data_IF_079328109798
#
_entry.id   IF_079328109798
#
_cell.length_a   1.000
_cell.length_b   1.000
_cell.length_c   1.000
_cell.angle_alpha   90.00
_cell.angle_beta   90.00
_cell.angle_gamma   90.00
#
_symmetry.space_group_name_H-M   'P 1'
#
loop_
_entity.id
_entity.type
_entity.pdbx_description
1 polymer ?
#
# COMPACT_ATOMS: atom_id res chain seq x y z
N UNK A 1 -12.09 -22.96 2.42
CA UNK A 1 -12.58 -21.08 2.31
C UNK A 1 -11.41 -20.15 2.10
N UNK A 2 -10.69 -19.63 1.70
CA UNK A 2 -9.68 -17.89 1.31
C UNK A 2 -10.59 -17.26 2.26
N UNK A 3 -9.18 -16.50 3.14
CA UNK A 3 -9.39 -15.78 3.93
C UNK A 3 -10.59 -14.35 3.18
N UNK A 4 -10.80 -14.03 2.08
CA UNK A 4 -11.14 -13.19 1.62
C UNK A 4 -12.71 -13.69 1.72
N UNK A 5 -13.07 -14.66 1.74
CA UNK A 5 -14.60 -15.36 1.91
C UNK A 5 -14.83 -15.03 3.68
N UNK A 6 -14.14 -15.67 4.26
CA UNK A 6 -14.04 -15.28 6.05
C UNK A 6 -14.69 -14.18 6.23
N UNK A 7 -13.49 -13.16 5.73
CA UNK A 7 -14.02 -11.64 5.98
C UNK A 7 -15.27 -11.52 5.10
N UNK A 8 -15.66 -12.06 3.74
CA UNK A 8 -16.98 -11.79 3.48
C UNK A 8 -18.52 -12.36 4.12
N UNK A 9 -17.74 -13.33 4.84
CA UNK A 9 -19.04 -13.84 5.75
C UNK A 9 -18.88 -13.27 6.73
N UNK A 10 -18.31 -12.77 7.55
CA UNK A 10 -18.10 -11.47 8.72
C UNK A 10 -18.85 -10.85 8.41
N UNK A 11 -18.41 -10.17 6.95
CA UNK A 11 -19.22 -8.87 6.74
C UNK A 11 -20.85 -8.81 6.41
N UNK A 12 -21.42 -10.27 5.55
CA UNK A 12 -22.49 -10.66 5.66
C UNK A 12 -23.50 -10.93 6.84
N UNK A 13 -22.75 -11.13 8.26
CA UNK A 13 -22.82 -11.38 9.13
C UNK A 13 -23.08 -10.15 10.19
N UNK A 14 -22.14 -9.19 9.80
CA UNK A 14 -22.32 -8.20 10.48
C UNK A 14 -23.73 -7.17 9.86
N UNK A 15 -23.84 -6.99 8.60
CA UNK A 15 -24.84 -6.24 7.96
C UNK A 15 -26.25 -7.32 8.72
N UNK A 16 -26.28 -8.43 8.98
CA UNK A 16 -27.43 -9.27 8.96
C UNK A 16 -27.79 -8.75 10.14
N UNK A 17 -26.86 -8.96 11.35
CA UNK A 17 -27.13 -7.82 12.98
C UNK A 17 -27.31 -6.59 12.91
N UNK A 18 -26.73 -6.25 11.91
CA UNK A 18 -27.15 -4.38 11.89
C UNK A 18 -28.54 -4.47 11.36
N UNK A 19 -29.65 -5.37 10.59
CA UNK A 19 -30.48 -5.27 9.92
C UNK A 19 -31.59 -5.87 11.52
N UNK A 20 -31.29 -6.78 11.66
CA UNK A 20 -31.56 -7.54 12.88
C UNK A 20 -32.12 -6.55 14.42
N UNK A 21 -30.66 -6.20 14.76
CA UNK A 21 -30.78 -4.91 15.50
C UNK A 21 -31.66 -3.94 15.84
N UNK A 22 -31.77 -3.20 14.72
CA UNK A 22 -32.59 -2.47 13.81
C UNK A 22 -34.17 -2.50 14.03
N UNK A 23 -34.27 -3.59 13.27
CA UNK A 23 -35.92 -4.43 13.09
C UNK A 23 -36.46 -4.51 14.97
N UNK A 24 -35.51 -5.31 15.44
CA UNK A 24 -35.41 -5.48 17.50
C UNK A 24 -36.31 -4.25 18.19
N UNK A 25 -35.08 -3.04 17.83
CA UNK A 25 -35.13 -1.79 18.39
C UNK A 25 -37.13 -0.93 18.23
N UNK A 26 -37.41 -1.27 16.99
CA UNK A 26 -38.26 -1.08 16.23
C UNK A 26 -39.91 -1.52 16.94
N UNK A 27 -39.30 -3.13 16.63
CA UNK A 27 -40.76 -4.03 17.75
C UNK A 27 -40.40 -3.91 18.99
N UNK A 28 -39.86 -3.83 20.13
CA UNK A 28 -40.10 -3.37 21.41
C UNK A 28 -40.42 -1.94 21.96
N UNK A 29 -40.25 -1.01 20.77
CA UNK A 29 -40.94 0.36 20.75
C UNK A 29 -42.21 0.79 20.48
N UNK A 30 -43.02 -0.72 19.64
CA UNK A 30 -44.02 -0.77 19.39
C UNK A 30 -44.33 0.10 18.22
N UNK A 31 -43.18 0.11 17.03
CA UNK A 31 -42.51 0.76 16.14
C UNK A 31 -42.51 2.32 16.39
N UNK A 32 -42.88 3.19 17.52
CA UNK A 32 -42.80 4.31 17.71
C UNK A 32 -41.50 4.65 18.13
N UNK A 33 -40.68 5.40 17.51
CA UNK A 33 -39.08 5.57 17.86
C UNK A 33 -39.02 6.49 18.58
N UNK A 34 -40.01 7.73 19.00
CA UNK A 34 -40.41 8.29 19.95
C UNK A 34 -39.93 7.62 21.41
N UNK A 35 -40.26 6.54 21.56
CA UNK A 35 -40.02 5.21 22.76
C UNK A 35 -38.61 4.60 23.15
N UNK A 36 -37.64 4.77 22.16
CA UNK A 36 -36.34 4.65 22.28
C UNK A 36 -35.37 5.52 22.76
N UNK A 37 -34.44 5.80 23.43
CA UNK A 37 -33.56 6.19 24.13
C UNK A 37 -32.84 7.08 23.08
N UNK A 38 -32.02 5.80 21.40
CA UNK A 38 -31.30 5.96 20.61
C UNK A 38 -31.88 5.80 19.67
N UNK A 39 -31.28 6.64 18.47
CA UNK A 39 -32.14 6.57 17.20
C UNK A 39 -31.56 4.85 16.31
N UNK A 40 -32.60 3.88 15.84
CA UNK A 40 -32.91 2.60 15.77
C UNK A 40 -31.84 2.12 14.84
N UNK A 41 -31.06 3.04 14.27
CA UNK A 41 -29.54 2.42 13.97
C UNK A 41 -28.61 2.36 14.64
N UNK A 42 -28.30 2.89 16.01
CA UNK A 42 -27.43 2.70 16.63
C UNK A 42 -27.72 1.45 17.77
N UNK A 43 -28.78 1.10 17.25
CA UNK A 43 -29.14 -0.63 17.81
C UNK A 43 -28.54 -1.51 17.20
N UNK A 44 -28.64 -1.39 15.37
CA UNK A 44 -28.13 -1.88 14.37
C UNK A 44 -26.91 -2.17 14.52
N UNK A 45 -25.73 -0.99 14.72
CA UNK A 45 -24.44 -0.68 15.15
C UNK A 45 -23.91 -0.95 16.02
N UNK A 46 -25.01 -1.36 17.17
CA UNK A 46 -24.38 -1.89 18.46
C UNK A 46 -24.44 -3.46 18.22
N UNK A 47 -25.16 -4.01 17.94
CA UNK A 47 -25.56 -5.47 16.71
C UNK A 47 -23.85 -5.83 16.13
N UNK A 48 -24.19 -5.07 15.36
CA UNK A 48 -22.91 -5.05 14.68
C UNK A 48 -21.56 -5.21 14.79
N UNK A 49 -21.55 -4.50 15.81
CA UNK A 49 -20.08 -4.13 16.72
C UNK A 49 -20.13 -5.63 17.34
N UNK A 50 -20.83 -6.22 18.26
CA UNK A 50 -20.68 -7.14 19.05
C UNK A 50 -20.42 -8.63 17.90
N UNK A 51 -21.13 -8.70 16.81
CA UNK A 51 -20.57 -9.33 15.35
C UNK A 51 -19.03 -9.53 15.21
N UNK A 52 -18.56 -8.19 14.72
CA UNK A 52 -17.69 -7.92 14.14
C UNK A 52 -16.56 -7.48 14.76
N UNK A 53 -16.30 -7.04 16.08
CA UNK A 53 -15.43 -7.09 16.36
C UNK A 53 -14.21 -8.74 17.33
N UNK A 54 -15.55 -8.97 17.93
CA UNK A 54 -15.06 -10.43 18.28
C UNK A 54 -14.82 -11.26 16.72
N UNK A 55 -15.17 -11.06 15.78
CA UNK A 55 -15.27 -12.43 14.73
C UNK A 55 -13.80 -11.48 13.63
N UNK A 56 -13.51 -10.29 13.61
CA UNK A 56 -12.11 -9.84 13.45
C UNK A 56 -11.45 -10.22 13.92
N UNK A 57 -11.49 -9.95 15.29
CA UNK A 57 -10.10 -10.50 16.38
C UNK A 57 -9.74 -11.76 16.27
N UNK A 58 -10.30 -12.69 15.93
CA UNK A 58 -10.67 -14.09 15.64
C UNK A 58 -9.58 -14.00 14.75
N UNK A 59 -10.15 -13.75 13.19
CA UNK A 59 -9.44 -13.42 11.84
C UNK A 59 -8.14 -13.14 12.04
N UNK A 60 -7.75 -12.11 12.85
CA UNK A 60 -6.34 -11.57 13.04
C UNK A 60 -5.41 -12.34 14.29
N UNK A 61 -5.72 -12.87 15.00
CA UNK A 61 -5.04 -13.42 16.00
C UNK A 61 -4.56 -14.80 14.81
N UNK A 62 -5.90 -15.68 13.99
CA UNK A 62 -5.44 -16.86 13.28
C UNK A 62 -4.48 -16.35 12.31
N UNK A 63 -4.67 -15.50 11.98
CA UNK A 63 -3.56 -15.03 10.37
C UNK A 63 -1.85 -14.56 11.11
N UNK A 64 -2.08 -13.86 12.91
CA UNK A 64 -0.39 -14.20 13.16
C UNK A 64 -0.21 -15.37 13.47
N UNK A 65 -0.56 -16.30 13.81
CA UNK A 65 -0.23 -17.52 14.44
C UNK A 65 -0.60 -18.61 13.50
N UNK A 66 -1.61 -18.66 12.09
CA UNK A 66 -2.12 -20.02 11.41
C UNK A 66 -0.21 -20.48 10.64
N UNK A 67 0.69 -19.95 10.55
CA UNK A 67 1.74 -20.27 9.99
C UNK A 67 2.71 -21.28 11.22
N UNK A 68 2.85 -20.01 11.83
CA UNK A 68 3.70 -21.11 13.57
C UNK A 68 3.54 -22.08 13.74
N UNK A 69 1.77 -22.52 13.76
CA UNK A 69 1.40 -23.51 14.10
C UNK A 69 0.98 -24.32 13.35
N UNK A 70 0.92 -24.25 12.17
CA UNK A 70 0.54 -25.64 11.16
C UNK A 70 2.13 -25.91 10.51
N UNK A 71 3.14 -24.99 10.79
CA UNK A 71 4.65 -25.28 10.11
C UNK A 71 5.49 -26.00 11.42
N UNK A 72 5.16 -25.78 12.43
CA UNK A 72 5.42 -26.57 14.09
C UNK A 72 4.80 -27.76 13.74
N UNK A 73 3.45 -28.16 13.49
CA UNK A 73 2.55 -29.41 13.42
C UNK A 73 3.56 -30.46 12.24
N UNK A 74 3.60 -29.54 11.25
CA UNK A 74 4.22 -30.22 9.87
C UNK A 74 6.06 -30.88 10.66
N UNK A 75 6.39 -29.53 10.97
CA UNK A 75 7.82 -30.28 11.49
C UNK A 75 8.15 -31.43 12.26
N UNK A 76 7.21 -31.90 13.43
CA UNK A 76 6.69 -32.44 14.04
C UNK A 76 5.69 -33.69 13.80
N UNK A 77 5.57 -33.82 12.18
CA UNK A 77 5.23 -34.90 11.61
C UNK A 77 6.01 -35.28 10.76
N UNK A 78 7.07 -34.97 10.42
CA UNK A 78 8.57 -35.33 9.60
C UNK A 78 9.52 -36.24 10.40
N UNK A 79 10.04 -37.02 9.84
CA UNK A 79 11.23 -38.42 10.12
C UNK A 79 12.23 -37.12 10.74
N UNK A 80 12.39 -37.79 12.28
CA UNK A 80 13.89 -37.41 12.80
C UNK A 80 14.74 -36.84 12.37
N UNK A 81 15.44 -37.83 10.76
CA UNK A 81 16.58 -37.78 10.21
C UNK A 81 16.09 -36.04 9.18
N UNK A 82 15.19 -36.06 9.28
CA UNK A 82 14.38 -34.70 8.35
C UNK A 82 14.29 -33.29 9.28
N UNK A 83 14.05 -34.04 10.10
CA UNK A 83 13.79 -32.59 11.69
C UNK A 83 15.26 -31.87 11.82
N UNK A 84 16.07 -32.15 11.86
CA UNK A 84 17.83 -32.00 12.72
C UNK A 84 18.34 -31.18 11.01
N UNK A 85 18.09 -31.10 10.70
CA UNK A 85 18.41 -30.14 8.80
C UNK A 85 18.59 -28.80 9.22
N UNK A 86 20.05 -28.18 8.54
CA UNK A 86 20.01 -27.16 8.97
C UNK A 86 18.60 -26.13 8.22
N UNK A 87 19.08 -25.00 9.03
CA UNK A 87 17.64 -24.50 9.12
C UNK A 87 17.28 -23.77 7.43
N UNK A 88 18.47 -23.65 6.83
CA UNK A 88 18.09 -23.19 5.43
C UNK A 88 17.21 -24.48 4.70
N UNK A 89 17.94 -25.73 4.85
CA UNK A 89 17.21 -26.65 4.11
C UNK A 89 16.09 -26.99 4.84
N UNK A 90 15.68 -26.80 5.85
CA UNK A 90 14.45 -27.09 6.74
C UNK A 90 13.09 -26.62 6.15
N UNK A 91 13.57 -24.76 5.93
CA UNK A 91 12.82 -24.01 5.27
C UNK A 91 12.47 -24.39 4.03
N UNK A 92 13.65 -24.64 3.36
CA UNK A 92 13.57 -24.90 1.73
C UNK A 92 12.44 -26.29 1.45
N UNK A 93 12.56 -27.32 2.17
CA UNK A 93 11.66 -28.60 2.48
C UNK A 93 10.12 -28.09 2.69
N UNK A 94 10.01 -27.33 3.58
CA UNK A 94 8.89 -27.11 4.12
C UNK A 94 7.95 -26.14 3.09
N UNK A 95 9.00 -25.30 2.34
CA UNK A 95 8.22 -24.84 1.16
C UNK A 95 7.91 -25.57 0.28
N UNK A 96 8.53 -26.86 -0.51
CA UNK A 96 8.47 -27.95 -1.26
C UNK A 96 7.56 -28.46 -0.83
N UNK A 97 7.29 -28.72 0.48
CA UNK A 97 5.54 -29.33 0.87
C UNK A 97 4.46 -28.11 0.92
N UNK A 98 4.39 -27.40 1.24
CA UNK A 98 3.73 -26.53 1.02
C UNK A 98 3.28 -26.42 -0.56
N UNK A 99 4.28 -26.03 -1.70
CA UNK A 99 4.02 -26.31 -2.77
C UNK A 99 3.28 -27.37 -3.60
N UNK A 100 3.37 -28.29 -3.28
CA UNK A 100 3.18 -29.70 -3.50
C UNK A 100 1.76 -29.83 -3.36
N UNK A 101 1.69 -29.63 -1.84
CA UNK A 101 0.36 -29.72 -1.19
C UNK A 101 -1.24 -28.84 -1.76
N UNK A 102 -0.27 -27.64 -2.84
CA UNK A 102 -0.85 -26.73 -3.03
C UNK A 102 -1.43 -27.27 -5.02
N UNK A 103 -0.31 -27.88 -5.54
CA UNK A 103 -0.22 -28.47 -6.73
C UNK A 103 0.61 -27.35 -7.57
N UNK A 104 1.39 -26.70 -6.77
CA UNK A 104 2.58 -25.94 -7.59
C UNK A 104 4.21 -26.37 -7.80
N UNK A 105 4.70 -25.82 -8.65
CA UNK A 105 5.60 -26.11 -8.97
C UNK A 105 7.06 -26.25 -7.50
N UNK A 106 7.55 -27.67 -7.36
CA UNK A 106 8.34 -27.64 -6.49
C UNK A 106 9.63 -27.06 -6.85
N UNK A 107 11.09 -27.12 -6.43
CA UNK A 107 12.27 -27.04 -6.35
C UNK A 107 13.26 -28.39 -6.74
N UNK A 108 12.30 -29.70 -6.46
CA UNK A 108 12.94 -30.89 -6.54
C UNK A 108 12.63 -31.42 -7.73
N UNK A 109 13.36 -32.59 -8.40
CA UNK A 109 12.72 -33.23 -9.84
C UNK A 109 12.02 -34.53 -9.48
N UNK A 110 13.05 -34.97 -7.95
CA UNK A 110 12.31 -36.24 -7.48
C UNK A 110 11.55 -36.01 -6.43
N UNK A 111 10.40 -36.58 -6.85
CA UNK A 111 9.32 -36.39 -5.05
C UNK A 111 9.04 -38.00 -4.73
N UNK A 112 9.90 -37.87 -3.47
CA UNK A 112 9.80 -39.11 -2.89
C UNK A 112 8.45 -38.78 -1.46
N UNK A 113 8.45 -40.21 -1.68
CA UNK A 113 7.27 -40.77 -1.32
C UNK A 113 6.68 -40.15 0.11
N UNK A 114 8.25 -39.69 1.32
CA UNK A 114 7.78 -39.18 2.35
C UNK A 114 7.17 -37.77 2.24
N UNK A 115 8.00 -37.40 1.22
CA UNK A 115 7.77 -35.70 0.61
C UNK A 115 5.76 -35.84 0.32
N UNK A 116 5.48 -36.52 -0.28
CA UNK A 116 4.23 -36.62 -0.86
C UNK A 116 3.34 -36.80 0.31
N UNK A 117 3.71 -37.64 1.61
CA UNK A 117 2.57 -38.44 2.42
C UNK A 117 2.98 -36.73 3.29
N UNK A 118 4.10 -36.23 3.33
CA UNK A 118 4.25 -34.85 4.17
C UNK A 118 3.13 -33.50 3.75
N UNK A 119 2.98 -33.69 2.21
CA UNK A 119 2.30 -32.49 1.91
C UNK A 119 0.90 -32.66 1.74
N UNK A 120 0.33 -34.31 1.76
CA UNK A 120 -0.82 -34.57 1.85
C UNK A 120 -1.07 -34.34 3.63
N UNK A 121 -0.27 -34.55 4.33
CA UNK A 121 -0.61 -34.59 5.62
C UNK A 121 -0.64 -32.88 6.28
N UNK A 122 -0.05 -32.04 5.32
CA UNK A 122 0.12 -30.30 5.28
C UNK A 122 -1.27 -30.08 5.15
N UNK A 123 -1.69 -30.72 3.78
CA UNK A 123 -3.01 -30.43 3.19
C UNK A 123 -4.68 -30.67 4.03
N UNK A 124 -4.28 -31.94 4.51
CA UNK A 124 -5.23 -31.89 5.39
C UNK A 124 -5.67 -31.67 6.74
N UNK A 125 -3.93 -30.91 7.60
CA UNK A 125 -4.47 -30.13 8.48
C UNK A 125 -4.81 -28.90 7.92
N UNK A 126 -4.19 -28.42 7.07
CA UNK A 126 -4.62 -27.25 6.53
C UNK A 126 -6.51 -26.83 6.03
N UNK A 127 -6.81 -27.60 5.42
CA UNK A 127 -7.92 -27.60 5.25
C UNK A 127 -9.02 -28.07 6.49
N UNK A 128 -8.40 -28.91 7.48
CA UNK A 128 -9.28 -28.70 8.97
C UNK A 128 -9.11 -27.86 9.92
N UNK A 129 -8.15 -27.23 9.70
CA UNK A 129 -7.66 -25.47 10.36
C UNK A 129 -8.96 -24.73 9.89
N UNK A 130 -9.12 -24.67 8.65
CA UNK A 130 -9.90 -23.83 7.46
C UNK A 130 -11.35 -24.22 8.47
N UNK A 131 -11.91 -25.08 8.12
CA UNK A 131 -13.30 -25.48 8.46
C UNK A 131 -13.41 -25.49 10.34
N UNK A 132 -12.49 -25.58 10.91
CA UNK A 132 -12.60 -25.11 12.65
C UNK A 132 -13.00 -23.49 12.49
N UNK A 133 -11.87 -23.02 11.94
CA UNK A 133 -11.71 -21.51 11.68
C UNK A 133 -13.20 -20.80 11.88
N UNK A 134 -13.55 -21.47 10.65
CA UNK A 134 -14.66 -21.23 9.61
C UNK A 134 -15.97 -21.40 11.08
N UNK A 135 -16.25 -22.75 11.41
CA UNK A 135 -17.07 -22.92 12.64
C UNK A 135 -16.71 -22.07 13.76
N UNK A 136 -15.53 -21.67 14.10
CA UNK A 136 -15.44 -20.87 15.52
C UNK A 136 -16.27 -19.69 15.17
N UNK A 137 -15.82 -18.90 13.87
CA UNK A 137 -16.18 -17.54 13.65
C UNK A 137 -17.49 -17.44 13.30
N UNK A 138 -18.29 -18.90 12.68
CA UNK A 138 -19.78 -18.19 12.88
C UNK A 138 -20.14 -18.36 14.69
N UNK A 139 -19.99 -19.36 15.49
CA UNK A 139 -20.39 -19.68 16.87
C UNK A 139 -20.08 -18.26 17.44
N UNK A 140 -19.19 -17.64 17.43
CA UNK A 140 -18.45 -16.32 17.86
C UNK A 140 -19.42 -15.33 17.37
N UNK A 141 -19.38 -15.48 16.16
CA UNK A 141 -20.77 -13.86 15.71
C UNK A 141 -21.79 -14.49 16.05
N UNK A 142 -22.55 -15.33 16.07
CA UNK A 142 -23.43 -15.77 16.19
C UNK A 142 -24.13 -15.29 17.80
N UNK A 143 -23.00 -16.04 18.34
CA UNK A 143 -23.22 -15.94 20.07
C UNK A 143 -22.88 -14.46 20.60
N UNK A 144 -22.53 -13.37 19.23
CA UNK A 144 -22.24 -12.14 19.78
C UNK A 144 -23.83 -11.66 19.81
N UNK A 145 -24.07 -11.76 18.32
CA UNK A 145 -25.38 -11.37 17.34
C UNK A 145 -26.56 -11.78 18.85
N UNK A 146 -26.90 -12.77 19.22
CA UNK A 146 -27.63 -13.32 20.24
C UNK A 146 -27.67 -12.76 21.53
N UNK A 147 -26.15 -12.68 21.80
CA UNK A 147 -26.40 -11.90 23.27
C UNK A 147 -26.51 -10.44 23.51
N UNK A 148 -25.99 -9.50 22.18
CA UNK A 148 -26.22 -8.28 22.45
C UNK A 148 -28.16 -8.03 21.71
N UNK A 149 -28.50 -8.85 21.23
CA UNK A 149 -30.35 -8.90 21.01
C UNK A 149 -30.78 -9.15 22.51
N UNK A 150 -30.53 -9.71 23.15
CA UNK A 150 -31.24 -10.18 24.41
C UNK A 150 -31.27 -9.05 25.49
N UNK A 151 -30.26 -7.94 25.26
CA UNK A 151 -29.58 -6.67 25.43
C UNK A 151 -30.47 -5.38 25.10
N UNK A 152 -31.07 -5.69 24.28
CA UNK A 152 -32.24 -4.67 23.33
C UNK A 152 -32.99 -4.31 24.46
N UNK A 153 -33.21 -3.11 24.57
CA UNK A 153 -34.74 -2.72 25.38
C UNK A 153 -34.71 -0.98 25.30
N UNK A 154 -36.08 -0.11 25.08
CA UNK A 154 -35.92 0.58 25.08
C UNK A 154 -35.16 1.81 25.68
N UNK A 155 -34.59 1.61 27.02
CA UNK A 155 -33.82 2.38 28.14
C UNK A 155 -32.36 2.12 27.56
N UNK A 156 -31.84 1.61 27.06
CA UNK A 156 -30.41 0.97 26.30
C UNK A 156 -30.35 2.33 25.40
N UNK A 157 -28.51 2.58 26.31
CA UNK A 157 -28.25 3.77 25.81
C UNK A 157 -27.25 3.25 24.76
N UNK A 158 -27.61 2.62 22.96
CA UNK A 158 -27.28 2.41 22.42
C UNK A 158 -26.01 3.39 21.37
N UNK A 159 -26.37 4.20 21.36
CA UNK A 159 -25.12 5.55 20.94
C UNK A 159 -24.19 5.35 21.56
N UNK A 160 -24.44 5.50 23.22
CA UNK A 160 -23.15 5.88 23.89
C UNK A 160 -22.28 4.42 23.72
N UNK A 161 -22.87 3.68 23.77
CA UNK A 161 -21.89 2.00 23.59
C UNK A 161 -21.12 2.17 22.04
N UNK A 162 -21.66 2.85 21.26
CA UNK A 162 -21.66 3.19 19.73
C UNK A 162 -20.16 3.62 19.49
N UNK A 163 -20.29 4.81 19.88
CA UNK A 163 -19.84 6.35 19.89
C UNK A 163 -18.39 5.71 21.26
N UNK A 164 -18.51 5.00 22.36
CA UNK A 164 -17.61 4.39 23.01
C UNK A 164 -16.64 3.55 22.10
N UNK A 165 -17.44 2.40 21.00
CA UNK A 165 -16.10 1.62 20.63
C UNK A 165 -15.40 2.42 19.47
N UNK A 166 -16.22 3.34 18.67
CA UNK A 166 -15.66 4.10 17.52
C UNK A 166 -14.36 4.84 18.18
N UNK A 167 -14.34 5.32 19.55
CA UNK A 167 -13.29 5.91 20.06
C UNK A 167 -12.32 5.44 20.22
N UNK A 168 -12.58 4.29 20.95
CA UNK A 168 -10.95 3.19 21.16
C UNK A 168 -10.75 2.63 19.87
N UNK A 169 -11.62 2.41 18.73
CA UNK A 169 -10.60 2.06 17.54
C UNK A 169 -10.16 3.05 17.14
N UNK A 170 -10.22 4.68 16.63
CA UNK A 170 -9.86 5.75 16.63
C UNK A 170 -8.52 5.72 17.50
N UNK A 171 -8.79 5.78 18.82
CA UNK A 171 -7.38 6.12 19.91
C UNK A 171 -6.30 4.91 19.40
N UNK A 172 -6.88 3.37 19.10
CA UNK A 172 -6.32 2.32 18.43
C UNK A 172 -5.21 2.70 17.20
N UNK A 173 -6.12 3.33 15.78
CA UNK A 173 -5.15 3.61 14.84
C UNK A 173 -4.75 4.12 15.21
N UNK A 174 -4.88 5.59 15.54
CA UNK A 174 -3.96 6.87 16.29
C UNK A 174 -2.67 6.28 17.23
N UNK A 175 -2.83 5.55 18.03
CA UNK A 175 -1.50 4.99 18.05
C UNK A 175 -0.62 4.10 17.47
N UNK A 176 -1.13 3.37 17.07
CA UNK A 176 -0.38 2.74 15.89
C UNK A 176 0.14 3.69 15.24
N UNK A 177 -0.92 4.38 14.12
CA UNK A 177 0.13 5.21 13.65
C UNK A 177 1.08 6.03 13.96
N UNK A 178 0.75 6.75 14.76
CA UNK A 178 2.42 7.62 16.18
C UNK A 178 3.26 6.58 16.22
N UNK A 179 2.89 5.32 16.67
CA UNK A 179 4.60 4.36 17.06
C UNK A 179 4.55 3.96 15.64
N UNK A 180 4.22 3.62 14.69
CA UNK A 180 4.79 3.32 13.63
C UNK A 180 5.56 4.69 12.59
N UNK A 181 5.06 5.86 13.23
CA UNK A 181 5.92 6.98 12.58
C UNK A 181 7.01 7.16 13.83
N UNK A 182 7.15 7.34 14.59
CA UNK A 182 8.15 7.02 15.48
C UNK A 182 9.34 5.96 15.36
N UNK A 183 8.91 4.62 15.22
CA UNK A 183 9.47 3.49 14.52
C UNK A 183 10.46 3.87 13.33
N UNK A 184 9.53 4.47 12.78
CA UNK A 184 10.21 4.75 11.01
C UNK A 184 11.69 5.66 11.51
N UNK A 185 11.51 7.00 12.58
CA UNK A 185 12.68 7.68 12.48
C UNK A 185 13.79 6.99 13.56
N UNK A 186 12.94 6.50 14.17
CA UNK A 186 14.29 5.67 15.26
C UNK A 186 14.80 4.43 14.54
N UNK A 187 14.30 4.44 13.41
CA UNK A 187 14.73 3.09 12.04
C UNK A 187 15.81 4.01 11.25
N UNK A 188 15.20 5.26 11.00
CA UNK A 188 16.11 5.66 10.07
C UNK A 188 17.66 6.40 10.90
N UNK A 189 17.27 6.73 12.41
CA UNK A 189 18.28 7.30 13.04
C UNK A 189 19.84 6.23 12.99
N UNK A 190 19.20 4.71 13.67
CA UNK A 190 19.63 4.09 14.35
C UNK A 190 20.94 3.39 13.10
N UNK A 191 20.29 3.29 11.77
CA UNK A 191 20.70 2.88 10.56
C UNK A 191 21.85 3.87 9.74
N UNK A 192 21.19 5.47 10.25
CA UNK A 192 22.20 6.14 9.40
C UNK A 192 23.29 6.48 10.87
N UNK A 193 22.88 6.41 11.86
CA UNK A 193 24.54 6.10 13.07
C UNK A 193 25.05 5.07 12.40
N UNK A 194 24.49 3.84 12.44
CA UNK A 194 25.80 3.23 11.98
C UNK A 194 26.28 3.16 10.30
N UNK A 195 25.53 3.58 10.08
CA UNK A 195 26.18 4.45 8.47
C UNK A 195 27.51 4.97 9.28
N UNK A 196 27.25 6.30 9.56
CA UNK A 196 28.39 7.10 9.95
C UNK A 196 29.50 6.43 10.77
N UNK A 197 29.42 5.59 11.79
CA UNK A 197 30.67 4.62 11.91
C UNK A 197 31.60 4.20 10.92
N UNK A 198 30.71 4.05 10.03
CA UNK A 198 31.52 2.94 8.89
C UNK A 198 32.22 4.44 7.51
N UNK A 199 31.18 5.62 7.61
CA UNK A 199 31.64 6.51 6.83
C UNK A 199 31.56 7.64 7.86
N UNK A 200 32.97 8.53 7.44
CA UNK A 200 32.65 10.01 8.01
C UNK A 200 32.10 10.77 7.31
N UNK A 201 31.26 11.77 8.75
CA UNK A 201 30.14 12.80 7.95
C UNK A 201 30.43 13.86 6.63
N UNK A 202 31.69 14.15 7.07
CA UNK A 202 32.16 15.00 6.22
C UNK A 202 32.81 14.78 4.56
N UNK A 203 33.13 13.37 4.60
CA UNK A 203 33.68 12.51 3.49
C UNK A 203 32.09 12.01 3.11
N UNK A 204 31.28 11.70 3.72
CA UNK A 204 29.72 12.16 3.03
C UNK A 204 29.51 13.08 2.45
N UNK A 205 29.03 14.41 3.20
CA UNK A 205 28.73 15.59 2.92
C UNK A 205 29.26 16.18 1.71
N UNK A 206 30.67 16.11 2.02
CA UNK A 206 31.46 16.87 0.51
C UNK A 206 32.01 15.84 -0.07
N UNK A 207 31.69 14.42 -0.30
CA UNK A 207 32.27 14.12 -1.42
C UNK A 207 31.71 13.96 -3.04
N UNK A 208 32.90 13.80 -3.81
CA UNK A 208 32.32 14.26 -5.01
C UNK A 208 32.18 13.11 -6.08
N UNK A 209 32.11 11.61 -5.06
CA UNK A 209 32.12 10.11 -6.13
C UNK A 209 31.13 9.59 -5.00
N UNK A 210 30.45 9.05 -6.17
CA UNK A 210 29.25 8.02 -5.73
C UNK A 210 29.11 6.74 -6.37
N UNK A 211 30.01 5.75 -5.46
CA UNK A 211 30.19 4.01 -6.19
C UNK A 211 29.79 3.42 -4.48
N UNK A 212 28.39 3.56 -4.85
CA UNK A 212 28.27 2.24 -3.19
C UNK A 212 28.74 0.76 -3.99
N UNK A 213 29.59 0.33 -4.27
CA UNK A 213 30.35 -0.56 -5.02
C UNK A 213 31.04 -0.98 -3.66
N UNK A 214 30.54 -1.59 -2.81
CA UNK A 214 31.39 -2.49 -2.00
C UNK A 214 31.56 -3.54 -2.55
N UNK A 215 32.81 -4.67 -2.33
CA UNK A 215 33.12 -5.97 -2.39
C UNK A 215 32.33 -6.73 -1.05
N UNK A 216 31.74 -7.80 -1.72
CA UNK A 216 30.70 -8.68 -1.25
C UNK A 216 31.53 -9.68 -0.88
N UNK A 217 32.86 -10.23 -1.98
CA UNK A 217 33.09 -11.43 -1.82
C UNK A 217 34.36 -10.95 -1.82
N UNK A 218 35.84 -11.81 -1.22
CA UNK A 218 37.24 -11.53 -1.03
C UNK A 218 37.75 -11.25 -2.12
N UNK A 219 37.27 -12.25 -3.35
CA UNK A 219 37.88 -12.09 -4.77
C UNK A 219 37.35 -11.10 -5.72
N UNK A 220 36.44 -10.15 -4.98
CA UNK A 220 35.78 -9.19 -5.88
C UNK A 220 36.66 -7.79 -5.90
N UNK A 221 36.88 -6.67 -6.55
CA UNK A 221 37.80 -5.82 -7.10
C UNK A 221 36.26 -4.69 -6.77
N UNK A 222 36.08 -4.44 -5.58
CA UNK A 222 35.56 -3.31 -5.02
C UNK A 222 35.88 -2.83 -4.27
N UNK A 223 35.91 -1.25 -4.19
CA UNK A 223 36.54 -0.19 -4.10
C UNK A 223 35.57 0.14 -2.10
N UNK A 224 36.54 0.80 -1.74
CA UNK A 224 35.87 1.13 -0.14
C UNK A 224 34.63 2.00 -0.74
N UNK A 225 33.34 1.43 -0.25
CA UNK A 225 32.25 1.98 -1.27
C UNK A 225 32.56 3.82 -0.62
N UNK A 226 32.22 4.24 -1.84
CA UNK A 226 32.65 5.80 -1.76
C UNK A 226 30.98 6.79 -1.64
N UNK A 227 30.35 6.94 -0.88
CA UNK A 227 29.39 7.81 -0.51
C UNK A 227 29.11 9.10 -0.39
N UNK A 228 29.60 10.24 -1.29
CA UNK A 228 29.49 10.98 -1.63
C UNK A 228 28.03 11.94 -1.83
N UNK A 229 27.93 12.80 -1.06
CA UNK A 229 26.19 13.53 -1.11
C UNK A 229 25.86 14.03 -2.65
N UNK A 230 27.20 14.90 -2.80
CA UNK A 230 27.02 16.00 -3.86
C UNK A 230 27.14 15.09 -5.33
N UNK A 231 27.21 14.61 -5.78
CA UNK A 231 27.17 13.77 -6.89
C UNK A 231 25.09 13.75 -6.84
N UNK A 232 24.85 12.90 -5.56
CA UNK A 232 23.05 12.69 -5.53
C UNK A 232 22.73 13.91 -5.62
N UNK A 233 23.09 15.30 -5.28
CA UNK A 233 22.57 16.42 -4.81
C UNK A 233 22.19 17.22 -6.42
N UNK A 234 23.72 17.24 -7.08
CA UNK A 234 24.03 17.50 -8.48
C UNK A 234 22.99 17.10 -9.36
N UNK A 235 22.78 15.70 -9.45
CA UNK A 235 22.02 14.76 -10.37
C UNK A 235 20.85 15.15 -10.20
N UNK A 236 19.87 15.74 -9.08
CA UNK A 236 18.79 15.83 -8.64
C UNK A 236 18.65 17.29 -9.26
N UNK A 237 19.68 17.96 -8.58
CA UNK A 237 19.37 19.30 -9.18
C UNK A 237 19.57 19.53 -11.25
N UNK A 238 20.16 18.50 -11.50
CA UNK A 238 20.37 18.97 -12.70
C UNK A 238 19.33 17.86 -13.76
N UNK A 239 18.57 17.01 -13.32
CA UNK A 239 17.37 16.42 -13.56
C UNK A 239 16.23 17.29 -13.66
N UNK A 240 16.17 17.89 -12.31
CA UNK A 240 14.68 18.77 -11.57
C UNK A 240 15.67 20.29 -13.07
N UNK A 241 16.25 20.83 -13.08
CA UNK A 241 16.01 21.59 -13.78
C UNK A 241 15.84 21.33 -15.42
N UNK A 242 16.48 20.38 -16.16
CA UNK A 242 16.13 19.40 -17.16
C UNK A 242 14.45 19.29 -17.45
N UNK A 243 13.91 18.74 -16.47
CA UNK A 243 12.55 18.54 -16.11
C UNK A 243 11.89 20.03 -16.32
N UNK A 244 12.08 20.95 -15.69
CA UNK A 244 11.88 22.57 -15.68
C UNK A 244 11.58 22.76 -17.00
N UNK A 245 12.75 22.64 -18.18
CA UNK A 245 13.09 23.27 -18.83
C UNK A 245 11.65 22.93 -20.08
N UNK A 246 11.76 21.24 -19.87
CA UNK A 246 10.30 20.71 -20.87
C UNK A 246 8.72 21.01 -20.25
N UNK A 247 8.57 21.43 -18.88
CA UNK A 247 7.49 20.58 -18.37
C UNK A 247 6.57 22.29 -18.40
N UNK A 248 7.56 23.48 -17.60
CA UNK A 248 7.13 24.49 -17.45
C UNK A 248 6.59 25.24 -18.93
N UNK A 249 7.36 25.24 -19.80
CA UNK A 249 7.27 25.77 -21.24
C UNK A 249 5.95 25.46 -22.07
N UNK A 250 5.93 24.24 -21.79
CA UNK A 250 4.67 23.37 -22.46
C UNK A 250 3.34 22.96 -21.48
N UNK A 251 4.05 23.46 -20.12
CA UNK A 251 2.60 22.95 -19.45
C UNK A 251 2.10 24.77 -18.83
N UNK A 252 2.65 25.28 -18.88
CA UNK A 252 2.25 26.74 -18.82
C UNK A 252 1.51 27.40 -20.65
N UNK A 253 1.87 26.79 -21.58
CA UNK A 253 1.81 27.31 -22.93
C UNK A 253 -0.28 26.62 -23.26
N UNK A 254 0.39 25.14 -22.30
CA UNK A 254 -0.84 24.40 -22.91
C UNK A 254 -2.36 25.01 -21.87
N UNK A 255 -1.86 25.58 -20.35
CA UNK A 255 -2.59 26.46 -19.44
C UNK A 255 -3.28 27.65 -19.74
N UNK A 256 -2.42 28.49 -20.60
CA UNK A 256 -2.98 29.37 -21.37
C UNK A 256 -3.50 29.17 -22.16
N UNK A 257 -3.60 28.33 -22.99
CA UNK A 257 -4.28 28.02 -24.37
C UNK A 257 -5.49 27.91 -23.81
N UNK A 258 -5.92 26.40 -22.85
CA UNK A 258 -7.07 26.01 -22.16
C UNK A 258 -7.63 27.18 -21.50
N UNK A 259 -7.16 28.27 -20.63
CA UNK A 259 -7.87 29.44 -19.98
C UNK A 259 -8.51 30.79 -20.60
N UNK A 260 -7.90 31.00 -21.81
CA UNK A 260 -8.06 31.85 -22.28
C UNK A 260 -8.46 31.85 -23.70
N UNK A 261 -8.01 30.63 -24.19
CA UNK A 261 -8.38 30.79 -25.77
C UNK A 261 -9.52 29.31 -26.49
N UNK A 262 -9.20 28.55 -25.28
CA UNK A 262 -9.96 27.09 -25.52
C UNK A 262 -11.03 27.21 -25.85
N UNK A 263 -11.96 26.34 -26.89
CA UNK A 263 -13.42 26.21 -26.55
C UNK A 263 -13.72 25.96 -26.02
N UNK A 264 -15.24 25.32 -25.25
CA UNK A 264 -15.72 24.80 -23.72
C UNK A 264 -15.83 23.04 -24.17
N UNK A 265 -15.79 22.55 -25.67
CA UNK A 265 -15.43 21.21 -26.29
C UNK A 265 -13.93 20.76 -26.10
N UNK A 266 -13.18 21.67 -26.79
CA UNK A 266 -11.66 21.20 -26.01
C UNK A 266 -11.53 21.31 -24.88
N UNK A 267 -11.90 22.02 -23.99
CA UNK A 267 -11.36 22.12 -22.51
C UNK A 267 -12.26 21.13 -21.88
N UNK A 268 -13.25 20.54 -22.12
CA UNK A 268 -14.30 19.31 -22.03
C UNK A 268 -13.32 17.59 -21.93
N UNK A 269 -12.54 17.75 -22.96
CA UNK A 269 -11.77 16.66 -24.01
C UNK A 269 -10.17 16.86 -22.75
N UNK A 270 -9.92 18.06 -22.90
CA UNK A 270 -8.32 17.95 -22.99
C UNK A 270 -7.86 18.23 -21.54
N UNK A 271 -8.53 18.76 -20.44
CA UNK A 271 -8.72 18.56 -19.22
C UNK A 271 -8.68 17.06 -18.41
N UNK A 272 -9.71 16.60 -18.41
CA UNK A 272 -9.88 15.02 -18.16
C UNK A 272 -8.83 14.12 -18.92
N UNK A 273 -8.13 14.43 -20.08
CA UNK A 273 -7.18 13.74 -21.01
C UNK A 273 -5.84 13.89 -19.66
N UNK A 274 -5.25 15.51 -19.28
CA UNK A 274 -4.43 15.83 -18.40
C UNK A 274 -4.51 15.25 -17.41
N UNK A 275 -5.51 15.40 -16.52
CA UNK A 275 -5.78 14.54 -15.32
C UNK A 275 -5.69 13.08 -15.13
N UNK A 276 -6.00 12.17 -16.36
CA UNK A 276 -5.16 11.24 -16.49
C UNK A 276 -4.56 10.45 -16.50
N UNK A 277 -3.74 11.41 -17.36
CA UNK A 277 -2.49 11.42 -17.35
C UNK A 277 -1.47 11.48 -16.21
N UNK A 278 -1.90 12.46 -15.60
CA UNK A 278 -1.57 12.89 -13.97
C UNK A 278 -1.41 11.63 -13.23
N UNK A 279 -2.45 11.04 -13.59
CA UNK A 279 -2.97 9.38 -12.68
C UNK A 279 -1.89 8.36 -13.00
N UNK A 280 -0.86 8.05 -14.14
CA UNK A 280 -0.18 6.89 -14.23
C UNK A 280 0.43 6.92 -13.40
N UNK A 281 0.74 5.66 -12.62
CA UNK A 281 1.51 5.62 -12.04
C UNK A 281 3.34 5.88 -12.24
N UNK A 282 4.53 6.80 -11.43
CA UNK A 282 5.34 6.97 -11.60
C UNK A 282 6.00 5.78 -11.84
N UNK A 283 6.18 4.22 -11.15
CA UNK A 283 7.34 3.43 -11.63
C UNK A 283 6.89 2.92 -13.00
N UNK A 284 5.80 3.42 -13.81
CA UNK A 284 5.50 2.85 -15.49
C UNK A 284 6.30 4.14 -15.98
N UNK A 285 6.58 5.63 -15.73
CA UNK A 285 7.20 6.29 -16.46
C UNK A 285 9.01 5.98 -16.24
N UNK A 286 9.46 5.52 -15.04
CA UNK A 286 10.83 5.21 -14.39
C UNK A 286 11.21 3.81 -15.98
N UNK A 287 9.98 2.74 -15.94
CA UNK A 287 10.35 1.60 -16.66
C UNK A 287 10.74 2.34 -17.74
N UNK A 288 9.48 2.99 -17.99
CA UNK A 288 9.57 3.88 -20.01
C UNK A 288 10.58 4.72 -20.43
N UNK A 289 11.44 5.52 -18.85
CA UNK A 289 12.76 6.22 -19.02
C UNK A 289 14.09 5.22 -19.22
N UNK A 290 13.89 4.11 -18.88
CA UNK A 290 14.58 2.87 -18.63
C UNK A 290 15.32 2.30 -20.16
N UNK A 291 13.68 1.38 -20.78
CA UNK A 291 13.73 0.63 -21.74
C UNK A 291 13.42 0.75 -22.86
N UNK A 292 12.92 2.51 -22.85
CA UNK A 292 12.81 3.12 -24.53
C UNK A 292 13.62 4.52 -24.42
N UNK A 293 13.49 5.53 -23.64
CA UNK A 293 13.98 6.80 -24.23
C UNK A 293 15.50 6.78 -23.70
N UNK A 294 15.95 5.76 -22.46
CA UNK A 294 17.47 6.13 -22.38
C UNK A 294 17.88 5.80 -23.62
N UNK A 295 17.45 4.24 -24.26
CA UNK A 295 18.50 3.59 -25.21
C UNK A 295 18.34 4.21 -26.46
N UNK A 296 17.07 5.31 -26.58
CA UNK A 296 17.02 6.25 -27.52
C UNK A 296 17.83 7.16 -27.77
N UNK A 297 18.19 7.96 -26.89
CA UNK A 297 18.94 9.34 -26.44
C UNK A 297 20.15 8.25 -26.79
N UNK A 298 20.50 7.31 -26.18
CA UNK A 298 21.93 6.91 -26.29
C UNK A 298 22.60 6.57 -28.22
N UNK A 299 21.31 6.08 -28.84
CA UNK A 299 21.63 5.29 -30.00
C UNK A 299 21.62 6.67 -30.96
N UNK A 300 21.27 7.67 -30.87
CA UNK A 300 20.62 9.39 -31.27
C UNK A 300 21.87 9.67 -31.10
N UNK A 301 22.44 10.32 -30.08
CA UNK A 301 23.78 10.39 -29.64
C UNK A 301 24.92 9.76 -30.37
N UNK A 302 24.96 8.39 -30.99
CA UNK A 302 25.96 7.44 -31.32
C UNK A 302 26.11 7.71 -32.92
N UNK A 303 24.75 8.29 -33.34
CA UNK A 303 24.41 8.48 -34.95
C UNK A 303 24.80 10.10 -34.72
N UNK A 304 25.36 10.74 -33.89
CA UNK A 304 26.29 11.88 -34.07
C UNK A 304 27.14 11.76 -33.59
N UNK A 305 28.02 11.00 -33.02
CA UNK A 305 29.49 11.05 -32.69
C UNK A 305 29.67 11.15 -31.07
N UNK A 306 28.47 11.29 -30.68
CA UNK A 306 28.83 11.29 -29.43
C UNK A 306 28.59 10.44 -28.16
N UNK A 307 29.47 10.47 -26.94
CA UNK A 307 28.96 9.51 -26.03
C UNK A 307 28.41 9.69 -25.04
N UNK A 308 26.55 8.99 -25.11
CA UNK A 308 25.82 9.16 -24.20
C UNK A 308 25.34 8.03 -23.82
N UNK A 309 25.34 7.79 -21.96
CA UNK A 309 25.23 6.88 -21.21
C UNK A 309 23.81 6.31 -21.20
N UNK A 310 23.66 5.29 -21.02
CA UNK A 310 21.72 4.80 -20.68
C UNK A 310 21.90 5.67 -19.50
N UNK A 311 22.24 5.73 -18.65
CA UNK A 311 22.29 6.59 -17.73
C UNK A 311 22.25 8.27 -17.08
N UNK A 312 22.44 8.63 -18.61
CA UNK A 312 22.10 9.98 -18.92
C UNK A 312 21.00 10.90 -18.38
N UNK A 313 21.41 11.78 -17.24
CA UNK A 313 20.51 12.77 -16.74
C UNK A 313 19.22 13.61 -17.65
N UNK A 314 19.92 13.79 -18.67
CA UNK A 314 18.89 13.91 -20.34
C UNK A 314 17.61 12.86 -20.39
N UNK A 315 18.21 12.21 -20.60
CA UNK A 315 16.61 10.86 -20.64
C UNK A 315 16.06 10.88 -19.50
N UNK A 316 16.02 10.70 -18.32
CA UNK A 316 15.77 10.78 -17.00
C UNK A 316 15.02 12.32 -16.44
N UNK A 317 15.59 13.23 -17.13
CA UNK A 317 15.01 14.84 -17.10
C UNK A 317 14.09 14.72 -17.89
N UNK A 318 14.13 14.71 -18.98
CA UNK A 318 13.02 14.92 -19.85
C UNK A 318 11.87 14.01 -19.85
N UNK A 319 11.71 12.66 -19.26
CA UNK A 319 10.80 12.06 -19.03
C UNK A 319 9.70 12.54 -17.45
N UNK A 320 10.89 12.92 -16.69
CA UNK A 320 10.41 13.19 -15.85
C UNK A 320 9.14 14.62 -16.13
N UNK A 321 9.98 15.68 -17.00
CA UNK A 321 9.53 16.81 -17.49
C UNK A 321 8.29 16.53 -18.12
N UNK A 322 8.14 15.54 -19.04
CA UNK A 322 7.00 15.15 -19.63
C UNK A 322 6.00 14.51 -18.11
N UNK A 323 6.34 13.75 -17.55
CA UNK A 323 5.35 13.66 -16.46
C UNK A 323 4.95 14.92 -15.96
N UNK A 324 5.80 15.61 -15.66
CA UNK A 324 4.65 17.05 -14.66
C UNK A 324 4.37 17.84 -15.73
N UNK A 325 4.45 18.07 -17.01
CA UNK A 325 3.44 18.57 -18.12
C UNK A 325 1.82 18.73 -17.16
N UNK A 326 0.95 17.51 -17.39
CA UNK A 326 -0.30 17.73 -16.54
C UNK A 326 -0.39 18.03 -15.48
N UNK A 327 0.41 18.45 -14.39
CA UNK A 327 0.62 18.99 -12.89
C UNK A 327 0.93 20.24 -13.33
N UNK A 328 2.03 20.62 -14.42
CA UNK A 328 1.85 22.13 -14.20
C UNK A 328 0.91 23.17 -15.18
N UNK A 329 0.63 22.24 -16.09
CA UNK A 329 -0.66 22.74 -16.89
C UNK A 329 -2.27 22.84 -16.16
N UNK A 330 -2.07 21.58 -15.64
CA UNK A 330 -3.72 21.85 -14.81
C UNK A 330 -3.63 22.74 -13.70
N UNK A 331 -2.74 23.11 -12.62
CA UNK A 331 -2.08 23.90 -11.65
C UNK A 331 -2.36 25.39 -12.27
N UNK A 332 -1.76 25.65 -13.36
CA UNK A 332 -1.49 26.80 -13.98
C UNK A 332 -2.94 27.20 -14.50
N UNK A 333 -4.01 26.16 -14.99
CA UNK A 333 -4.92 26.82 -15.58
C UNK A 333 -6.17 27.26 -14.50
N UNK A 334 -5.87 26.15 -13.42
CA UNK A 334 -6.67 26.70 -12.29
C UNK A 334 -6.41 27.69 -11.73
N UNK A 335 -5.40 28.69 -11.55
CA UNK A 335 -4.91 29.55 -10.58
C UNK A 335 -4.96 31.05 -11.84
N UNK A 336 -5.14 30.71 -13.04
CA UNK A 336 -5.40 31.54 -14.23
C UNK A 336 -7.23 32.15 -14.42
N UNK A 337 -7.37 30.73 -14.25
CA UNK A 337 -9.09 30.71 -14.47
C UNK A 337 -9.88 31.03 -12.77
N UNK A 338 -9.02 31.42 -11.66
CA UNK A 338 -9.37 31.90 -10.58
C UNK A 338 -8.82 33.94 -10.77
N UNK A 339 -8.38 34.20 -11.60
CA UNK A 339 -8.88 35.94 -11.34
C UNK A 339 -9.54 36.25 -12.07
N UNK A 340 -10.48 37.15 -11.08
CA UNK A 340 -11.77 38.03 -10.98
C UNK A 340 -11.72 38.72 -12.54
N UNK A 341 -13.00 38.44 -13.26
CA UNK A 341 -12.96 38.82 -14.69
C UNK A 341 -13.04 40.90 -14.56
N UNK A 342 -13.45 41.08 -13.13
CA UNK A 342 -13.18 42.46 -12.96
C UNK A 342 -11.34 43.12 -13.69
N UNK A 343 -10.74 42.22 -12.91
CA UNK A 343 -9.00 42.44 -13.23
C UNK A 343 -8.63 42.77 -14.62
N UNK A 344 -9.59 41.72 -15.30
CA UNK A 344 -9.17 42.01 -16.68
C UNK A 344 -9.71 42.61 -17.55
N UNK A 345 -10.60 43.01 -17.15
CA UNK A 345 -11.83 44.31 -18.16
C UNK A 345 -11.02 45.33 -17.19
N UNK A 346 -10.93 45.43 -16.57
CA UNK A 346 -9.79 46.54 -16.10
C UNK A 346 -8.78 46.70 -16.95
N UNK A 347 -7.59 45.99 -16.99
CA UNK A 347 -6.66 45.67 -17.84
C UNK A 347 -6.31 46.24 -18.98
N UNK A 348 -7.51 45.70 -19.90
CA UNK A 348 -7.79 45.72 -21.23
C UNK A 348 -8.34 47.22 -21.09
N UNK A 349 -8.90 47.78 -20.43
CA UNK A 349 -9.71 49.33 -20.40
C UNK A 349 -8.84 50.05 -20.30
N UNK A 350 -6.99 49.71 -19.73
CA UNK A 350 -5.82 50.54 -19.54
C UNK A 350 -4.88 49.95 -21.29
N UNK A 351 -5.19 49.36 -21.85
CA UNK A 351 -4.93 48.96 -23.11
C UNK A 351 -3.69 47.79 -23.22
N UNK A 352 -3.68 46.81 -22.51
CA UNK A 352 -2.76 45.73 -21.82
C UNK A 352 -2.77 44.70 -22.76
#
# INVERSE_FOLDING_TARGET
MSFPVLFGVLALLTIFGYFLGRSRALATAGGHVRNLHSLPNYYGYYIGLWCAVPGFLLLLAWMGFETSILDGMLVASLPADKQNLPAAELSLLINDVKNLARGDVTSREVIDVALQDAADFYAHIKSMSKMLLTGILVVLTCGGILLARQRIAPELRARNSVEKAAMVIMIICSTIAVLTTLGIILSLLFESLRFFEKVHPLDFVFGLEWSPQTAIRKDQVGATGLFGAIPLLAGTMLISLIAMCVAAPVGLMAAIYMSEYAPSKVRGTVKPMLEILAGIPTVVYGFFAALTVAPFFRDWGLDLGLTISSESALAAGMVMGIMIIPFVSSLSDDVMSAVPQSLREGSYGLGA
#
